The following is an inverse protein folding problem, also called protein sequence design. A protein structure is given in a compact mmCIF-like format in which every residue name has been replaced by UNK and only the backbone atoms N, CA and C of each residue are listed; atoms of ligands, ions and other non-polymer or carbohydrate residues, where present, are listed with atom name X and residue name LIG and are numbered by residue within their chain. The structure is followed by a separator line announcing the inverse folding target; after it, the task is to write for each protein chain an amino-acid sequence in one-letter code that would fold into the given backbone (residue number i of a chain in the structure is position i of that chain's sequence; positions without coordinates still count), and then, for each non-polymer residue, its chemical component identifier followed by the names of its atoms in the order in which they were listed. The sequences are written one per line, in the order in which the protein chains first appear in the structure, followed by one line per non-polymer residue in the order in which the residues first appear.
data_IF_649791091843
#
_entry.id   IF_649791091843
#
_cell.length_a   1.000
_cell.length_b   1.000
_cell.length_c   1.000
_cell.angle_alpha   90.00
_cell.angle_beta   90.00
_cell.angle_gamma   90.00
#
_symmetry.space_group_name_H-M   'P 1'
#
loop_
_entity.id
_entity.type
_entity.pdbx_description
1 polymer ?
#
# COMPACT_ATOMS: atom_id res chain seq x y z
N UNK A 1 19.81 -10.86 9.25
CA UNK A 1 18.85 -11.31 8.63
C UNK A 1 18.43 -12.17 8.09
N UNK A 2 16.92 -12.95 9.16
CA UNK A 2 16.36 -14.43 8.90
C UNK A 2 15.05 -13.65 8.24
N UNK A 3 14.97 -14.49 6.53
CA UNK A 3 13.22 -14.61 6.43
C UNK A 3 12.31 -15.60 7.23
N UNK A 4 10.92 -14.93 7.31
CA UNK A 4 10.44 -15.75 8.19
C UNK A 4 9.20 -15.94 7.60
N UNK A 5 8.38 -15.33 6.90
CA UNK A 5 7.51 -15.63 6.11
C UNK A 5 7.11 -14.87 5.34
N UNK A 6 7.13 -15.73 4.08
CA UNK A 6 6.63 -14.80 2.20
C UNK A 6 5.01 -13.81 2.69
N UNK A 7 4.81 -13.08 2.82
CA UNK A 7 3.82 -12.38 2.60
C UNK A 7 3.16 -12.36 0.83
N UNK A 8 1.63 -11.90 0.89
CA UNK A 8 0.98 -12.43 -0.39
C UNK A 8 1.02 -10.63 -0.95
N UNK A 9 1.70 -10.80 -1.84
CA UNK A 9 2.28 -8.97 -2.81
C UNK A 9 1.56 -8.85 -3.75
N UNK A 10 1.83 -7.67 -4.72
CA UNK A 10 1.04 -7.07 -5.75
C UNK A 10 1.15 -8.32 -7.06
N UNK A 11 0.03 -8.06 -8.23
CA UNK A 11 0.53 -8.72 -9.29
C UNK A 11 1.68 -9.34 -10.08
N UNK A 12 2.14 -7.59 -9.96
CA UNK A 12 3.44 -7.51 -10.67
C UNK A 12 5.01 -8.07 -10.13
N UNK A 13 5.58 -9.16 -10.63
CA UNK A 13 5.87 -10.00 -9.82
C UNK A 13 7.26 -9.66 -9.81
N UNK A 14 7.38 -8.49 -10.04
CA UNK A 14 8.93 -7.79 -9.67
C UNK A 14 10.01 -7.82 -8.10
N UNK A 15 8.93 -7.92 -6.88
CA UNK A 15 9.17 -8.00 -5.85
C UNK A 15 8.15 -9.03 -4.98
N UNK A 16 9.58 -9.41 -4.07
CA UNK A 16 9.17 -10.88 -3.08
C UNK A 16 9.05 -10.10 -1.95
N UNK A 17 7.91 -10.02 -0.84
CA UNK A 17 7.80 -9.40 0.46
C UNK A 17 7.50 -10.64 1.30
N UNK A 18 8.99 -10.61 2.32
CA UNK A 18 8.46 -11.11 3.54
C UNK A 18 8.67 -10.62 4.58
N UNK A 19 8.58 -10.89 5.97
CA UNK A 19 8.77 -10.84 7.17
C UNK A 19 10.40 -11.10 7.66
N UNK A 20 10.79 -10.03 8.24
CA UNK A 20 12.50 -10.17 8.94
C UNK A 20 12.33 -9.58 10.24
N UNK A 21 13.62 -10.69 10.58
CA UNK A 21 13.84 -10.25 11.99
C UNK A 21 15.55 -9.60 11.38
N UNK A 22 15.91 -8.54 12.27
CA UNK A 22 17.36 -7.63 11.91
C UNK A 22 17.65 -7.31 13.05
N UNK A 23 17.91 -7.61 13.94
CA UNK A 23 18.37 -7.30 15.57
C UNK A 23 19.27 -5.78 15.47
N UNK A 24 19.93 -5.47 14.62
CA UNK A 24 21.17 -4.45 14.29
C UNK A 24 20.50 -3.49 13.77
N UNK A 25 19.46 -3.47 13.16
CA UNK A 25 18.26 -2.22 13.25
C UNK A 25 16.84 -2.04 14.25
N UNK A 26 16.38 -3.26 14.29
CA UNK A 26 15.16 -3.06 15.65
C UNK A 26 15.24 -4.60 16.37
N UNK A 27 14.85 -4.35 16.96
CA UNK A 27 14.40 -5.97 18.01
C UNK A 27 12.97 -5.90 17.56
N UNK A 28 11.61 -4.84 16.60
CA UNK A 28 10.74 -5.44 16.18
C UNK A 28 10.80 -6.01 14.67
N UNK A 29 9.98 -6.89 14.37
CA UNK A 29 9.98 -7.57 12.93
C UNK A 29 9.63 -6.55 12.13
N UNK A 30 10.56 -6.53 11.25
CA UNK A 30 10.43 -5.51 9.85
C UNK A 30 9.68 -6.40 8.51
N UNK A 31 9.70 -5.35 7.70
CA UNK A 31 9.25 -5.95 6.22
C UNK A 31 10.42 -5.85 5.59
N UNK A 32 11.30 -7.08 4.51
CA UNK A 32 11.88 -7.18 3.85
C UNK A 32 11.13 -7.15 2.38
N UNK A 33 11.33 -5.81 1.46
CA UNK A 33 10.63 -6.46 -0.14
C UNK A 33 11.98 -6.10 -1.32
N UNK A 34 12.16 -7.44 -1.47
CA UNK A 34 13.04 -7.61 -2.56
C UNK A 34 12.66 -7.91 -3.87
N UNK A 35 13.36 -7.12 -4.38
CA UNK A 35 13.28 -6.72 -6.17
C UNK A 35 14.53 -7.52 -6.84
N UNK A 36 14.17 -8.27 -7.96
CA UNK A 36 15.13 -9.37 -8.12
C UNK A 36 14.59 -9.54 -9.33
N UNK A 37 15.64 -9.17 -10.44
CA UNK A 37 16.08 -8.94 -11.87
C UNK A 37 15.83 -10.15 -12.46
N UNK A 38 15.83 -11.18 -12.09
CA UNK A 38 15.65 -12.39 -12.68
C UNK A 38 13.96 -12.80 -12.82
N UNK A 39 13.62 -12.01 -12.12
CA UNK A 39 12.18 -12.40 -12.24
C UNK A 39 10.88 -11.08 -13.03
N UNK A 40 11.61 -10.55 -13.82
CA UNK A 40 11.03 -9.82 -14.76
C UNK A 40 10.05 -11.01 -15.80
N UNK A 41 9.31 -10.79 -16.21
CA UNK A 41 8.42 -11.54 -17.47
C UNK A 41 8.75 -11.12 -18.87
N UNK A 42 9.33 -12.12 -19.66
CA UNK A 42 9.22 -11.99 -21.12
C UNK A 42 8.68 -11.10 -21.61
N UNK A 43 7.64 -10.81 -21.51
CA UNK A 43 6.30 -9.27 -21.84
C UNK A 43 7.30 -7.70 -21.37
N UNK A 44 8.06 -7.86 -20.90
CA UNK A 44 8.50 -6.46 -20.28
C UNK A 44 9.95 -6.52 -20.75
N UNK A 45 10.75 -7.75 -21.00
CA UNK A 45 11.64 -7.49 -21.59
C UNK A 45 12.50 -7.30 -23.32
N UNK A 46 10.84 -7.52 -24.05
CA UNK A 46 10.99 -7.66 -25.14
C UNK A 46 11.01 -5.85 -25.65
N UNK A 47 10.88 -4.85 -24.19
CA UNK A 47 10.72 -3.37 -24.98
C UNK A 47 11.77 -2.53 -24.02
N UNK A 48 12.62 -3.07 -23.03
CA UNK A 48 13.38 -2.36 -22.61
C UNK A 48 14.63 -3.62 -21.70
N UNK A 49 15.15 -2.98 -21.03
CA UNK A 49 16.40 -3.58 -20.28
C UNK A 49 15.37 -3.61 -18.98
N UNK A 50 15.41 -5.16 -18.57
CA UNK A 50 14.54 -5.15 -17.06
C UNK A 50 15.46 -4.91 -15.93
N UNK A 51 16.74 -5.16 -16.28
CA UNK A 51 17.64 -3.54 -14.72
C UNK A 51 17.29 -2.66 -14.95
N UNK A 52 17.26 -1.48 -15.98
CA UNK A 52 17.03 -0.45 -16.35
C UNK A 52 15.64 0.33 -15.63
N UNK A 53 14.27 -0.76 -15.71
CA UNK A 53 13.05 -0.91 -15.04
C UNK A 53 12.97 -0.93 -13.88
N UNK A 54 13.91 -1.96 -13.52
CA UNK A 54 14.08 -2.16 -11.68
C UNK A 54 14.90 -1.31 -11.36
N UNK A 55 15.79 -0.90 -11.77
CA UNK A 55 16.22 0.81 -10.77
C UNK A 55 15.21 1.66 -10.97
N UNK A 56 14.88 1.91 -12.04
CA UNK A 56 13.58 3.50 -12.31
C UNK A 56 12.62 2.81 -10.93
N UNK A 57 11.92 1.99 -10.56
CA UNK A 57 10.30 1.23 -10.35
C UNK A 57 11.42 1.31 -8.65
N UNK A 58 12.15 0.50 -8.13
CA UNK A 58 13.13 0.48 -7.18
C UNK A 58 13.54 2.23 -6.80
N UNK A 59 13.73 3.24 -7.67
CA UNK A 59 14.10 4.46 -7.07
C UNK A 59 13.07 5.06 -7.25
N UNK A 60 11.79 5.10 -7.73
CA UNK A 60 10.65 6.00 -7.19
C UNK A 60 9.76 5.25 -5.85
N UNK A 61 9.81 4.27 -6.21
CA UNK A 61 9.44 3.41 -4.82
C UNK A 61 10.29 4.57 -3.28
N UNK A 62 11.65 4.12 -3.20
CA UNK A 62 12.57 4.94 -2.46
C UNK A 62 12.51 6.01 -2.13
N UNK A 63 11.60 7.24 -3.31
CA UNK A 63 12.04 8.25 -2.99
C UNK A 63 10.61 8.47 -2.74
N UNK A 64 9.46 7.96 -2.86
CA UNK A 64 7.81 8.05 -2.70
C UNK A 64 8.31 8.13 -1.11
N UNK A 65 8.74 6.55 -0.61
CA UNK A 65 9.00 6.50 1.13
C UNK A 65 9.50 7.34 1.32
N UNK A 66 10.40 8.46 1.23
CA UNK A 66 11.14 9.07 1.63
C UNK A 66 10.52 10.27 1.97
N UNK A 67 9.39 10.91 0.80
CA UNK A 67 8.72 12.29 0.76
C UNK A 67 7.53 11.85 2.10
N UNK A 68 7.14 10.47 2.18
CA UNK A 68 5.65 10.29 2.87
C UNK A 68 6.24 9.68 4.35
N UNK A 69 7.31 9.84 4.99
CA UNK A 69 7.78 9.37 6.06
C UNK A 69 7.16 10.18 7.54
N UNK A 70 6.47 11.26 7.28
CA UNK A 70 5.68 12.18 8.30
C UNK A 70 4.19 11.96 8.24
N UNK A 71 3.70 11.02 7.52
CA UNK A 71 2.04 10.73 6.57
C UNK A 71 1.89 9.00 6.88
N UNK A 72 0.95 8.54 6.66
CA UNK A 72 0.51 7.71 6.93
C UNK A 72 0.73 6.41 5.90
N UNK A 73 2.32 6.09 5.79
CA UNK A 73 2.97 4.80 5.46
C UNK A 73 4.17 4.12 5.93
N UNK A 74 4.08 3.07 6.01
CA UNK A 74 5.16 2.25 6.43
C UNK A 74 6.49 3.07 6.89
N UNK A 75 7.43 3.08 8.33
CA UNK A 75 8.07 3.53 8.86
C UNK A 75 9.75 2.95 7.56
N UNK A 76 10.37 3.41 6.90
CA UNK A 76 10.98 3.65 5.60
C UNK A 76 12.91 3.44 6.75
N UNK A 77 12.82 2.25 6.64
CA UNK A 77 14.20 2.11 7.50
C UNK A 77 15.57 2.17 6.56
N UNK A 78 15.48 1.72 5.15
CA UNK A 78 16.50 2.49 4.18
C UNK A 78 16.33 1.28 2.38
N UNK A 79 16.76 1.38 2.18
CA UNK A 79 17.46 0.77 0.45
C UNK A 79 18.74 -0.03 0.68
N UNK A 80 19.22 -0.71 0.18
CA UNK A 80 19.91 -1.99 0.72
C UNK A 80 20.38 -2.90 -0.76
N UNK A 81 21.86 -3.41 -0.89
CA UNK A 81 22.27 -3.65 -1.98
C UNK A 81 22.22 -4.90 -1.79
N UNK A 82 21.75 -6.58 -1.67
CA UNK A 82 22.27 -7.60 -1.51
C UNK A 82 22.62 -8.57 -2.32
N UNK A 83 23.83 -9.25 -1.88
CA UNK A 83 24.63 -10.22 -2.67
C UNK A 83 23.73 -11.69 -2.39
N UNK A 84 23.38 -12.36 -3.40
CA UNK A 84 22.84 -13.98 -3.34
C UNK A 84 24.17 -14.28 -3.67
N UNK A 85 24.88 -14.97 -2.83
CA UNK A 85 26.26 -15.73 -3.15
C UNK A 85 26.27 -17.04 -3.50
N UNK A 86 24.76 -17.85 -3.54
CA UNK A 86 24.47 -19.16 -4.01
C UNK A 86 24.32 -19.48 -5.45
N UNK A 87 23.69 -18.34 -6.01
CA UNK A 87 23.64 -17.70 -7.46
C UNK A 87 24.36 -16.86 -8.21
N UNK A 88 25.37 -17.28 -8.37
CA UNK A 88 26.51 -16.67 -8.64
C UNK A 88 27.19 -15.07 -8.29
N UNK A 89 26.52 -14.42 -7.02
CA UNK A 89 26.69 -13.63 -6.60
C UNK A 89 26.01 -12.57 -7.14
N UNK A 90 24.69 -12.34 -7.65
CA UNK A 90 23.94 -11.61 -7.94
C UNK A 90 23.56 -10.75 -7.22
N UNK A 91 23.66 -9.13 -7.71
CA UNK A 91 22.35 -8.30 -6.43
C UNK A 91 20.90 -8.17 -6.96
N UNK A 92 20.64 -8.38 -5.46
CA UNK A 92 18.80 -7.86 -5.39
C UNK A 92 19.16 -6.42 -4.61
N UNK A 93 18.20 -5.50 -5.42
CA UNK A 93 17.61 -4.25 -4.69
C UNK A 93 16.50 -4.90 -2.80
N UNK A 94 17.00 -4.57 -1.73
CA UNK A 94 15.76 -4.78 -0.53
C UNK A 94 15.85 -3.58 0.09
N UNK A 95 14.31 -3.28 0.01
CA UNK A 95 13.56 -2.37 0.65
C UNK A 95 13.29 -2.80 2.46
N UNK A 96 13.60 -2.16 3.39
CA UNK A 96 13.05 -2.48 4.55
C UNK A 96 12.35 -1.39 5.18
N UNK A 97 10.97 -1.90 5.62
CA UNK A 97 9.81 -1.15 6.21
C UNK A 97 9.60 -1.62 7.16
N UNK A 98 8.92 -0.77 7.98
CA UNK A 98 7.91 -1.47 9.41
C UNK A 98 7.29 -2.32 9.15
N UNK A 99 7.20 -3.18 9.74
CA UNK A 99 6.05 -4.28 9.97
C UNK A 99 4.83 -3.58 10.43
N UNK A 100 3.52 -3.70 9.28
CA UNK A 100 2.45 -2.76 10.09
C UNK A 100 1.37 -4.31 10.70
N UNK A 101 1.22 -4.07 11.88
CA UNK A 101 -0.04 -4.93 12.52
C UNK A 101 -1.32 -4.57 12.13
N UNK A 102 -1.46 -5.11 11.32
CA UNK A 102 -3.01 -4.96 10.57
C UNK A 102 -3.14 -6.09 9.30
N UNK A 103 -4.51 -5.48 9.00
CA UNK A 103 -5.14 -6.38 7.97
C UNK A 103 -5.21 -5.73 6.71
N UNK A 104 -4.19 -6.16 5.18
CA UNK A 104 -4.78 -5.78 3.51
C UNK A 104 -6.21 -5.91 3.77
N UNK A 105 -6.64 -4.67 3.10
CA UNK A 105 -8.42 -4.72 2.84
C UNK A 105 -9.02 -5.66 1.81
N UNK A 106 -8.05 -6.38 1.35
CA UNK A 106 -8.48 -7.74 0.25
C UNK A 106 -8.88 -8.65 1.36
N UNK A 107 -7.99 -9.18 2.20
CA UNK A 107 -8.25 -10.32 3.07
C UNK A 107 -9.56 -9.39 4.07
N UNK A 108 -9.78 -8.91 4.47
CA UNK A 108 -10.84 -8.35 5.00
C UNK A 108 -11.86 -7.63 4.62
N UNK A 109 -11.73 -7.51 3.41
CA UNK A 109 -12.86 -7.49 2.16
C UNK A 109 -13.00 -7.60 0.90
N UNK A 110 -13.11 -9.64 1.40
CA UNK A 110 -12.77 -10.50 -0.44
C UNK A 110 -13.78 -10.28 -1.01
N UNK A 111 -13.41 -9.54 -2.22
CA UNK A 111 -13.95 -9.59 -3.77
C UNK A 111 -15.85 -9.62 -3.53
N UNK A 112 -16.03 -11.56 -3.07
CA UNK A 112 -16.97 -12.23 -3.05
C UNK A 112 -17.83 -11.74 -2.13
N UNK A 113 -17.71 -10.54 -0.73
CA UNK A 113 -18.00 -9.94 0.41
C UNK A 113 -18.10 -8.41 0.29
N UNK A 114 -17.13 -7.89 -0.10
CA UNK A 114 -17.41 -6.39 -1.19
C UNK A 114 -18.62 -5.72 -1.21
N UNK A 115 -19.85 -6.81 -1.76
CA UNK A 115 -21.26 -5.72 -1.78
C UNK A 115 -21.86 -6.34 -0.39
N UNK A 116 -21.60 -6.95 0.71
CA UNK A 116 -22.51 -7.19 1.77
C UNK A 116 -22.05 -6.39 2.54
N UNK A 117 -20.83 -5.87 2.45
CA UNK A 117 -20.27 -4.32 3.40
C UNK A 117 -21.34 -3.36 3.47
N UNK A 118 -21.68 -2.93 4.87
CA UNK A 118 -22.93 -2.50 5.03
C UNK A 118 -21.91 -0.43 4.25
N UNK A 119 -22.94 0.24 4.11
CA UNK A 119 -22.82 1.37 3.34
C UNK A 119 -21.95 2.15 4.90
N UNK A 120 -22.29 2.46 5.71
CA UNK A 120 -21.25 2.85 7.00
C UNK A 120 -20.10 2.84 6.77
N UNK A 121 -19.58 1.17 7.12
CA UNK A 121 -18.55 1.07 6.74
C UNK A 121 -17.79 1.13 5.83
N UNK A 122 -18.50 0.50 4.63
CA UNK A 122 -17.96 1.66 3.09
C UNK A 122 -17.70 2.65 2.87
N UNK A 123 -18.21 3.21 3.51
CA UNK A 123 -17.99 5.08 3.62
C UNK A 123 -16.92 5.25 4.62
N UNK A 124 -16.86 5.06 5.41
CA UNK A 124 -15.60 5.09 6.82
C UNK A 124 -14.41 4.37 5.79
N UNK A 125 -14.23 3.31 5.26
CA UNK A 125 -13.33 2.85 5.05
C UNK A 125 -12.77 3.43 3.45
N UNK A 126 -13.79 4.16 3.01
CA UNK A 126 -13.26 4.77 1.41
C UNK A 126 -13.01 6.33 1.55
N UNK A 127 -12.99 6.69 2.88
CA UNK A 127 -13.15 8.20 3.11
C UNK A 127 -12.10 8.33 3.89
N UNK A 128 -11.18 7.15 4.46
CA UNK A 128 -9.89 6.85 5.48
C UNK A 128 -8.75 6.34 4.11
N UNK A 129 -9.14 5.73 3.18
CA UNK A 129 -8.31 5.38 2.11
C UNK A 129 -7.77 6.33 0.94
N UNK A 130 -9.43 7.18 0.87
CA UNK A 130 -9.21 8.79 -0.21
C UNK A 130 -8.08 9.82 0.36
N UNK A 131 -8.50 9.78 1.83
CA UNK A 131 -7.49 10.62 2.74
C UNK A 131 -5.74 10.41 2.46
N UNK A 132 -5.67 8.83 2.69
CA UNK A 132 -4.09 8.37 2.23
C UNK A 132 -3.60 8.62 0.88
N UNK A 133 -4.67 8.83 0.23
CA UNK A 133 -4.10 8.95 -1.29
C UNK A 133 -4.07 10.70 -1.23
N UNK A 134 -4.87 11.44 -1.06
CA UNK A 134 -4.71 12.99 -1.39
C UNK A 134 -3.55 13.43 0.07
N UNK A 135 -3.12 12.65 1.25
CA UNK A 135 -1.71 12.98 1.40
C UNK A 135 -0.48 12.38 0.88
N UNK A 136 -0.34 11.82 0.53
CA UNK A 136 0.58 11.49 -0.61
C UNK A 136 0.65 12.63 -1.87
N UNK A 137 -0.72 12.94 -2.85
CA UNK A 137 -1.10 13.77 -3.39
C UNK A 137 -0.15 15.39 -2.66
N UNK A 138 -0.26 15.98 -1.46
CA UNK A 138 0.15 17.20 -0.89
C UNK A 138 1.89 17.06 -0.92
N UNK A 139 2.25 16.09 -0.93
CA UNK A 139 3.91 15.42 -1.49
C UNK A 139 4.15 15.58 -2.01
N UNK A 140 3.44 15.30 -3.37
CA UNK A 140 4.21 14.97 -4.57
C UNK A 140 3.77 14.11 -5.21
N UNK A 141 3.75 13.02 -4.47
CA UNK A 141 4.09 11.90 -4.56
C UNK A 141 2.44 11.26 -4.78
N UNK A 142 2.20 10.46 -6.52
CA UNK A 142 0.94 9.84 -6.89
C UNK A 142 0.47 8.72 -7.25
N UNK A 143 0.18 7.61 -6.05
CA UNK A 143 0.08 6.33 -6.11
C UNK A 143 -1.10 6.20 -7.74
N UNK A 144 -0.19 5.28 -8.20
CA UNK A 144 -1.12 5.15 -9.53
C UNK A 144 -1.50 4.14 -9.56
N UNK A 145 -1.08 2.92 -8.69
CA UNK A 145 -2.23 1.77 -8.33
C UNK A 145 -2.80 1.73 -6.72
N UNK A 146 -3.82 2.71 -6.76
CA UNK A 146 -4.44 2.90 -5.67
C UNK A 146 -5.47 1.96 -5.45
N UNK A 147 -5.22 0.33 -5.20
CA UNK A 147 -6.49 -0.83 -4.75
C UNK A 147 -6.68 -1.32 -3.22
N UNK A 148 -7.36 -1.74 -3.55
CA UNK A 148 -7.65 -2.36 -1.82
C UNK A 148 -6.57 -2.63 -1.20
N UNK A 149 -5.61 -3.61 -2.30
CA UNK A 149 -4.37 -4.28 -1.55
C UNK A 149 -3.32 -3.44 -1.36
N UNK A 150 -3.69 -1.86 -1.69
CA UNK A 150 -2.37 -1.07 -1.36
C UNK A 150 -2.66 -0.21 0.23
N UNK A 151 -3.67 -0.82 0.81
CA UNK A 151 -4.10 -0.63 2.17
C UNK A 151 -4.24 -1.40 3.27
N UNK A 152 -3.25 -1.30 4.02
CA UNK A 152 -3.28 -1.93 5.29
C UNK A 152 -4.76 -1.53 6.18
N UNK A 153 -5.42 -1.92 6.75
CA UNK A 153 -5.89 -0.96 8.32
C UNK A 153 -5.83 -1.71 9.41
N UNK A 154 -5.34 -0.55 10.57
CA UNK A 154 -4.19 -0.93 11.63
C UNK A 154 -5.60 -1.44 12.69
N UNK A 155 -5.05 -2.29 13.43
CA UNK A 155 -5.97 -2.73 14.52
C UNK A 155 -6.55 -1.43 15.46
N UNK A 156 -8.30 -1.53 15.43
CA UNK A 156 -8.79 -0.62 16.19
C UNK A 156 -8.01 -0.65 18.03
N UNK A 157 -7.90 0.46 18.46
CA UNK A 157 -7.21 0.63 19.48
C UNK A 157 -8.40 -0.05 21.32
N UNK A 158 -9.70 0.03 20.50
CA UNK A 158 -10.54 -0.78 21.42
C UNK A 158 -11.14 -2.11 19.95
N UNK A 159 -11.36 -3.10 20.99
CA UNK A 159 -12.45 -3.98 20.46
C UNK A 159 -13.42 -4.67 21.01
N UNK A 160 -14.64 -3.36 20.25
CA UNK A 160 -15.95 -3.71 20.79
C UNK A 160 -17.12 -3.83 19.65
N UNK A 161 -17.93 -4.34 20.04
CA UNK A 161 -18.45 -5.16 18.68
C UNK A 161 -19.29 -3.48 17.68
N UNK A 162 -18.97 -3.00 17.06
CA UNK A 162 -18.64 -2.10 16.30
C UNK A 162 -20.03 -1.79 15.69
N UNK A 163 -20.99 -1.47 15.70
CA UNK A 163 -22.14 -1.10 15.23
C UNK A 163 -23.04 -2.16 14.84
N UNK A 164 -24.66 -2.12 15.15
CA UNK A 164 -26.05 -3.18 15.56
C UNK A 164 -26.00 -4.04 14.29
N UNK A 165 -25.58 -3.47 12.77
CA UNK A 165 -26.07 -4.81 11.29
C UNK A 165 -25.21 -5.84 11.44
N UNK A 166 -26.03 -6.43 12.39
CA UNK A 166 -25.45 -8.25 12.85
C UNK A 166 -25.19 -8.53 11.40
N UNK A 167 -24.94 -8.48 10.11
CA UNK A 167 -24.95 -9.16 8.96
C UNK A 167 -23.73 -8.46 8.49
N UNK A 168 -22.80 -7.44 8.56
CA UNK A 168 -21.55 -6.69 8.34
C UNK A 168 -20.33 -7.84 8.11
N UNK A 169 -19.52 -8.06 7.34
CA UNK A 169 -18.53 -8.94 7.42
C UNK A 169 -17.52 -8.29 7.82
N UNK A 170 -17.40 -6.88 8.18
CA UNK A 170 -16.48 -6.14 9.07
C UNK A 170 -16.28 -5.57 10.22
N UNK A 171 -17.77 -6.04 10.89
CA UNK A 171 -18.95 -5.21 11.89
C UNK A 171 -17.30 -4.99 13.28
N UNK A 172 -16.98 -6.34 13.55
CA UNK A 172 -15.58 -6.42 14.71
C UNK A 172 -14.42 -6.02 14.38
N UNK A 173 -14.05 -5.71 12.87
CA UNK A 173 -12.65 -5.37 12.60
C UNK A 173 -13.22 -4.02 12.23
N UNK A 174 -13.78 -3.13 12.07
CA UNK A 174 -13.57 -1.70 11.80
C UNK A 174 -14.31 -0.83 12.40
N UNK A 175 -13.85 -0.60 13.61
CA UNK A 175 -14.91 1.19 13.61
C UNK A 175 -14.66 1.70 13.40
N UNK A 176 -16.01 2.55 12.63
CA UNK A 176 -16.09 3.10 11.71
C UNK A 176 -15.91 4.88 12.23
N UNK A 177 -16.07 4.74 13.68
CA UNK A 177 -15.20 6.46 14.17
C UNK A 177 -13.96 6.20 14.27
N UNK A 178 -12.74 5.10 14.45
CA UNK A 178 -12.02 5.56 14.32
C UNK A 178 -10.73 4.33 13.16
N UNK A 179 -11.32 4.48 12.12
CA UNK A 179 -10.74 3.77 10.58
C UNK A 179 -9.59 4.28 10.55
N UNK A 180 -8.15 3.57 10.92
CA UNK A 180 -7.15 4.09 10.54
C UNK A 180 -6.72 3.09 9.64
N UNK A 181 -5.51 3.26 8.32
CA UNK A 181 -5.09 2.90 7.68
C UNK A 181 -3.77 3.60 7.18
N UNK A 182 -3.14 2.08 6.41
CA UNK A 182 -1.66 2.68 5.71
C UNK A 182 -1.55 2.46 4.65
N UNK A 183 -0.86 3.45 3.70
CA UNK A 183 -0.38 2.97 2.30
C UNK A 183 1.03 2.42 2.34
N UNK A 184 0.51 1.16 1.46
CA UNK A 184 1.89 0.74 1.27
C UNK A 184 1.92 -0.09 -0.48
N UNK A 185 2.89 -0.41 -0.68
CA UNK A 185 3.12 -0.79 -2.27
C UNK A 185 3.19 0.70 -3.21
N UNK A 186 4.44 0.97 -2.78
CA UNK A 186 4.52 2.62 -4.28
C UNK A 186 5.27 1.56 -5.21
N UNK A 187 5.58 0.70 -5.65
CA UNK A 187 5.74 0.05 -6.70
C UNK A 187 5.58 1.16 -8.13
N UNK A 188 4.07 1.24 -8.22
CA UNK A 188 3.94 2.40 -9.14
C UNK A 188 3.27 3.76 -8.43
N UNK A 189 4.47 4.60 -8.94
CA UNK A 189 3.97 6.41 -8.49
C UNK A 189 4.51 7.19 -9.26
N UNK A 190 3.98 7.99 -9.46
CA UNK A 190 4.57 9.51 -10.01
C UNK A 190 5.23 10.19 -8.98
N UNK A 191 5.80 11.08 -9.24
CA UNK A 191 6.37 12.17 -8.73
C UNK A 191 6.49 13.39 -9.14
N UNK A 192 6.11 14.03 -8.74
CA UNK A 192 5.56 15.54 -9.06
C UNK A 192 5.67 16.62 -8.41
N UNK A 193 4.84 17.77 -8.98
CA UNK A 193 5.01 19.25 -7.90
C UNK A 193 3.93 18.77 -6.57
N UNK A 194 3.91 19.13 -5.09
CA UNK A 194 3.45 18.76 -4.49
C UNK A 194 1.80 19.75 -4.97
N UNK A 195 0.68 19.32 -4.65
CA UNK A 195 -0.76 19.62 -4.25
C UNK A 195 -1.36 20.32 -3.45
N UNK A 196 -0.55 21.32 -3.07
CA UNK A 196 -0.87 22.04 -2.09
C UNK A 196 -1.91 22.44 -1.55
N UNK A 197 -2.76 22.77 -2.56
CA UNK A 197 -4.28 23.28 -2.65
C UNK A 197 -5.06 21.99 -1.38
N UNK A 198 -4.26 21.18 -1.67
CA UNK A 198 -5.33 20.24 -0.82
C UNK A 198 -4.85 20.08 0.71
N UNK A 199 -4.05 21.15 1.15
CA UNK A 199 -3.71 21.61 2.52
C UNK A 199 -5.14 22.56 3.10
N UNK A 200 -5.68 23.14 1.89
CA UNK A 200 -6.99 23.74 2.26
C UNK A 200 -8.18 22.49 2.71
N UNK A 201 -8.77 22.48 3.93
CA UNK A 201 -9.66 21.46 4.41
C UNK A 201 -10.91 21.72 3.42
N UNK A 202 -11.73 22.93 2.82
CA UNK A 202 -12.78 23.31 2.53
C UNK A 202 -12.62 22.52 0.46
N UNK A 203 -11.22 22.86 0.19
CA UNK A 203 -10.93 22.11 -1.22
C UNK A 203 -10.81 20.50 -1.30
N UNK A 204 -9.97 20.30 -0.07
CA UNK A 204 -9.83 18.76 0.05
C UNK A 204 -11.07 18.24 0.12
N UNK A 205 -12.22 18.66 1.49
CA UNK A 205 -13.64 17.72 1.29
C UNK A 205 -14.64 18.00 -0.20
N UNK A 206 -14.14 18.99 -1.55
CA UNK A 206 -15.12 18.79 -2.33
C UNK A 206 -14.10 18.00 -2.84
N UNK A 207 -12.94 17.63 -3.13
CA UNK A 207 -12.05 16.77 -3.89
C UNK A 207 -12.43 15.12 -3.37
N UNK A 208 -12.62 14.92 -2.03
CA UNK A 208 -12.59 14.01 -1.34
C UNK A 208 -14.69 13.48 -2.03
N UNK A 209 -15.72 14.50 -1.88
CA UNK A 209 -17.14 14.42 -1.95
C UNK A 209 -17.13 13.91 -3.57
N UNK A 210 -16.50 14.57 -4.62
CA UNK A 210 -16.11 14.46 -5.88
C UNK A 210 -15.27 13.08 -6.30
N UNK A 211 -14.71 12.19 -5.71
CA UNK A 211 -14.29 11.13 -5.48
C UNK A 211 -15.16 10.19 -5.14
N UNK A 212 -15.52 10.23 -4.12
CA UNK A 212 -16.47 9.38 -3.01
C UNK A 212 -17.00 8.67 -4.23
N UNK A 213 -17.94 9.17 -5.19
CA UNK A 213 -19.36 8.76 -5.37
C UNK A 213 -18.49 8.08 -6.94
N UNK A 214 -17.36 7.54 -7.36
CA UNK A 214 -16.43 7.02 -8.14
C UNK A 214 -16.21 5.79 -6.99
N UNK A 215 -15.78 5.29 -6.26
CA UNK A 215 -14.77 4.43 -5.23
C UNK A 215 -15.74 4.03 -4.27
N UNK A 216 -17.01 4.59 -4.03
CA UNK A 216 -18.53 3.84 -2.88
C UNK A 216 -18.90 2.53 -4.03
N UNK A 217 -18.73 2.91 -5.48
CA UNK A 217 -19.07 1.79 -6.18
C UNK A 217 -19.03 0.52 -6.56
N UNK A 218 -17.43 0.54 -6.55
CA UNK A 218 -16.76 -0.47 -7.12
C UNK A 218 -15.26 -0.68 -6.55
N UNK A 219 -14.19 0.25 -5.59
CA UNK A 219 -13.11 0.11 -5.35
C UNK A 219 -12.74 -0.94 -4.72
N UNK A 220 -13.54 -1.36 -3.56
CA UNK A 220 -13.47 -2.79 -3.00
C UNK A 220 -13.73 -4.03 -3.69
N UNK A 221 -14.61 -3.96 -4.55
CA UNK A 221 -14.31 -4.87 -5.46
C UNK A 221 -13.38 -5.42 -6.49
N UNK A 222 -12.11 -3.99 -6.81
CA UNK A 222 -11.56 -4.34 -7.05
C UNK A 222 -11.51 -4.02 -8.54
N UNK A 223 -12.42 -3.47 -9.17
CA UNK A 223 -13.16 -3.21 -10.76
C UNK A 223 -12.75 -1.97 -10.84
N UNK A 224 -12.16 -0.54 -10.04
CA UNK A 224 -11.72 0.33 -10.86
C UNK A 224 -10.36 0.14 -11.22
N UNK A 225 -10.60 0.16 -12.79
CA UNK A 225 -9.39 -0.38 -13.55
C UNK A 225 -8.34 0.89 -13.49
N UNK A 226 -8.15 2.14 -13.37
CA UNK A 226 -7.44 3.29 -13.89
C UNK A 226 -7.91 4.45 -13.01
N UNK A 227 -7.01 5.62 -12.46
CA UNK A 227 -7.28 6.98 -12.33
C UNK A 227 -7.44 7.79 -13.88
N UNK A 228 -8.40 8.54 -13.77
CA UNK A 228 -8.37 9.09 -15.28
C UNK A 228 -7.44 9.34 -16.09
N UNK A 229 -7.71 8.54 -17.86
CA UNK A 229 -8.31 9.87 -18.97
C UNK A 229 -8.71 10.65 -18.38
#
# INVERSE_FOLDING_TARGET
MSLEERLPCSMWKLAHVWTVHVPAISEAILVAKIFDPAYFSDEHIAYADPFVLLNISVSQEVEAYRCLQDTNVPHFHGHFLMHIPSQGNRTVHVLLMEHIDGKDLRVLVPKAKAKDVCAAHKLAIINMALNLNLDAFVRGVYPQDFQPRNVILRRPQHCMEFYDKDDCPVRSEVDVDDVRGVLVDLEKVGLGDPMKKLKNLSYRTKVINKQRRRYLKRWLENEIRHWGQ
#
